data_IF_281382490955
#
_entry.id   IF_281382490955
#
_cell.length_a   1.000
_cell.length_b   1.000
_cell.length_c   1.000
_cell.angle_alpha   90.00
_cell.angle_beta   90.00
_cell.angle_gamma   90.00
#
_symmetry.space_group_name_H-M   'P 1'
#
loop_
_entity.id
_entity.type
_entity.pdbx_description
1 polymer ?
#
# COMPACT_ATOMS: atom_id res chain seq x y z
N UNK A 1 12.64 14.00 0.11
CA UNK A 1 13.31 12.72 -0.06
C UNK A 1 12.35 11.53 -0.39
N UNK A 2 12.94 10.66 -1.62
CA UNK A 2 11.57 9.84 -1.53
C UNK A 2 11.99 8.38 -0.99
N UNK A 3 10.92 8.42 -0.17
CA UNK A 3 10.89 6.61 0.23
C UNK A 3 11.37 5.57 -0.37
N UNK A 4 12.19 5.14 -0.04
CA UNK A 4 12.78 3.41 -0.89
C UNK A 4 11.97 2.24 -0.01
N UNK A 5 11.73 1.17 -1.07
CA UNK A 5 10.94 -0.06 -0.80
C UNK A 5 11.60 -0.33 0.63
N UNK A 6 12.80 -0.46 0.31
CA UNK A 6 13.37 -1.31 2.06
C UNK A 6 13.17 -0.15 3.28
N UNK A 7 12.69 0.94 3.52
CA UNK A 7 12.38 2.06 4.15
C UNK A 7 11.37 1.59 5.00
N UNK A 8 10.56 0.82 3.87
CA UNK A 8 9.14 0.13 4.20
C UNK A 8 8.97 -0.90 5.47
N UNK A 9 8.29 -0.15 6.44
CA UNK A 9 8.39 -1.71 7.81
C UNK A 9 7.15 -1.97 7.64
N UNK A 10 6.97 -3.55 7.12
CA UNK A 10 6.45 -4.30 7.15
C UNK A 10 6.06 -5.30 8.32
N UNK A 11 4.92 -5.53 8.93
CA UNK A 11 4.26 -6.21 9.83
C UNK A 11 4.03 -7.93 9.11
N UNK A 12 4.38 -8.96 9.96
CA UNK A 12 3.65 -10.33 9.12
C UNK A 12 1.99 -10.44 9.89
N UNK A 13 1.55 -10.83 8.78
CA UNK A 13 -0.07 -11.32 9.18
C UNK A 13 0.03 -12.64 9.50
N UNK A 14 -1.13 -12.82 10.24
CA UNK A 14 -1.34 -14.53 10.93
C UNK A 14 -2.09 -14.95 9.77
N UNK A 15 -3.84 -14.08 9.49
CA UNK A 15 -4.33 -14.84 8.79
C UNK A 15 -4.95 -14.20 7.72
N UNK A 16 -4.89 -14.04 6.32
CA UNK A 16 -4.24 -15.04 5.79
C UNK A 16 -2.43 -14.78 5.72
N UNK A 17 -1.72 -15.97 5.87
CA UNK A 17 -0.46 -15.50 6.06
C UNK A 17 0.06 -14.60 5.24
N UNK A 18 0.97 -13.88 5.69
CA UNK A 18 1.80 -12.73 4.54
C UNK A 18 2.23 -11.55 5.13
N UNK A 19 3.17 -10.25 4.65
CA UNK A 19 3.08 -9.27 5.13
C UNK A 19 2.52 -7.71 4.52
N UNK A 20 1.89 -6.89 5.32
CA UNK A 20 1.66 -5.84 5.39
C UNK A 20 1.88 -4.37 5.88
N UNK A 21 2.32 -3.64 5.48
CA UNK A 21 2.67 -2.28 5.68
C UNK A 21 1.34 -0.76 5.61
N UNK A 22 1.81 -0.02 6.43
CA UNK A 22 0.71 1.27 5.89
C UNK A 22 1.51 2.40 6.03
N UNK A 23 1.06 3.10 4.80
CA UNK A 23 2.02 4.41 4.75
C UNK A 23 0.56 5.34 4.77
N UNK A 24 1.25 6.69 5.65
CA UNK A 24 0.62 7.39 6.20
C UNK A 24 0.65 9.11 4.57
N UNK A 25 -0.13 9.72 4.14
CA UNK A 25 -0.54 10.96 3.41
C UNK A 25 -0.85 11.53 3.89
N UNK A 26 -1.16 12.60 5.13
CA UNK A 26 -1.97 13.28 5.99
C UNK A 26 -3.40 12.69 6.12
N UNK A 27 -4.42 13.10 5.36
CA UNK A 27 -6.29 11.92 5.45
C UNK A 27 -5.84 10.70 4.77
N UNK A 28 -5.02 10.37 3.85
CA UNK A 28 -5.20 9.21 3.18
C UNK A 28 -4.41 8.22 3.75
N UNK A 29 -4.08 7.20 3.42
CA UNK A 29 -3.39 5.94 4.21
C UNK A 29 -3.37 5.02 3.06
N UNK A 30 -2.15 4.85 2.82
CA UNK A 30 -1.91 3.54 1.26
C UNK A 30 -1.62 2.28 2.42
N UNK A 31 -2.44 1.04 2.28
CA UNK A 31 -2.04 -0.09 2.67
C UNK A 31 -1.53 -0.69 2.04
N UNK A 32 -0.35 -1.59 1.99
CA UNK A 32 0.05 -2.46 1.03
C UNK A 32 0.56 -4.07 1.82
N UNK A 33 -0.17 -4.58 0.68
CA UNK A 33 0.08 -6.56 1.37
C UNK A 33 0.70 -7.22 0.22
N UNK A 34 1.19 -8.41 1.06
CA UNK A 34 1.53 -9.35 0.00
C UNK A 34 1.58 -10.74 0.88
N UNK A 35 0.37 -11.32 0.64
CA UNK A 35 -0.31 -12.74 1.63
C UNK A 35 -0.88 -13.49 0.49
N UNK A 36 -0.75 -14.85 0.82
CA UNK A 36 -1.05 -16.06 0.42
C UNK A 36 -2.28 -16.16 -0.81
N UNK A 37 -3.27 -15.15 0.28
CA UNK A 37 -4.58 -14.91 -0.96
C UNK A 37 -4.62 -13.81 -1.64
N UNK A 38 -3.17 -12.83 -2.05
CA UNK A 38 -3.37 -12.15 -2.81
C UNK A 38 -3.13 -12.24 -4.16
N UNK A 39 -3.93 -11.70 -5.05
CA UNK A 39 -3.59 -12.50 -6.53
C UNK A 39 -2.32 -12.79 -6.89
N UNK A 40 -1.55 -11.80 -6.23
CA UNK A 40 -0.09 -12.09 -7.40
C UNK A 40 1.21 -12.74 -6.39
N UNK A 41 0.37 -13.58 -5.18
CA UNK A 41 1.43 -13.85 -4.21
C UNK A 41 2.48 -15.38 -4.72
N UNK A 42 2.21 -15.72 -5.47
CA UNK A 42 2.61 -17.08 -6.22
C UNK A 42 4.35 -16.73 -7.20
N UNK A 43 3.64 -15.26 -7.46
CA UNK A 43 4.74 -14.32 -8.45
C UNK A 43 5.66 -13.44 -7.34
N UNK A 44 4.94 -13.60 -6.37
CA UNK A 44 5.85 -12.19 -5.20
C UNK A 44 5.37 -11.46 -5.27
N UNK A 45 4.20 -11.09 -5.70
CA UNK A 45 3.47 -9.53 -6.00
C UNK A 45 3.07 -8.95 -4.66
N UNK A 46 2.60 -7.43 -4.90
CA UNK A 46 2.40 -6.70 -3.85
C UNK A 46 0.86 -6.17 -4.44
N UNK A 47 -0.32 -6.03 -3.58
CA UNK A 47 -1.11 -5.74 -3.75
C UNK A 47 -1.74 -4.00 -2.46
N UNK A 48 -1.64 -3.20 -2.99
CA UNK A 48 -2.12 -1.80 -2.81
C UNK A 48 -3.79 -1.51 -2.16
N UNK A 49 -3.66 -0.32 -1.85
CA UNK A 49 -5.36 -0.25 -1.62
C UNK A 49 -5.33 1.02 -0.58
N UNK A 50 -6.12 2.59 -0.91
CA UNK A 50 -6.03 3.84 -0.32
C UNK A 50 -7.34 3.95 0.18
N UNK A 51 -6.71 4.55 1.48
CA UNK A 51 -7.65 4.52 2.28
C UNK A 51 -7.84 5.95 3.09
N UNK A 52 -9.56 6.51 3.05
CA UNK A 52 -9.17 7.98 3.77
C UNK A 52 -10.50 7.79 4.80
N UNK A 53 -9.53 7.91 5.81
CA UNK A 53 -10.53 7.43 7.14
C UNK A 53 -10.87 6.45 7.56
N UNK A 54 -11.88 5.56 7.73
CA UNK A 54 -12.37 4.61 7.55
C UNK A 54 -12.78 3.79 6.81
N UNK A 55 -13.09 4.40 5.31
CA UNK A 55 -13.02 3.78 4.28
C UNK A 55 -12.04 3.37 3.30
N UNK A 56 -12.77 2.75 2.21
CA UNK A 56 -11.84 2.67 1.20
C UNK A 56 -12.08 3.40 -0.04
N UNK A 57 -10.85 3.92 -1.06
CA UNK A 57 -11.40 5.49 -1.61
C UNK A 57 -10.76 4.56 -2.91
N UNK A 58 -10.85 5.28 -4.04
CA UNK A 58 -11.11 5.12 -5.46
C UNK A 58 -10.15 6.25 -5.49
N UNK A 59 -8.67 6.30 -6.48
CA UNK A 59 -7.64 7.50 -6.52
C UNK A 59 -6.96 7.43 -8.17
N UNK A 60 -7.55 8.18 -8.63
CA UNK A 60 -6.87 8.23 -9.87
C UNK A 60 -5.48 8.31 -10.04
N UNK A 61 -4.69 7.53 -10.81
CA UNK A 61 -4.09 7.30 -10.80
C UNK A 61 -3.01 6.28 -10.08
N UNK A 62 -3.50 5.92 -8.80
CA UNK A 62 -2.94 5.07 -7.83
C UNK A 62 -3.61 3.72 -8.11
N UNK A 63 -5.16 3.75 -8.28
CA UNK A 63 -6.61 2.55 -8.14
C UNK A 63 -6.56 2.95 -9.87
N UNK A 64 -7.45 1.33 -10.18
CA UNK A 64 -8.28 1.36 -11.27
C UNK A 64 -9.86 2.20 -11.07
N UNK A 65 -10.38 3.01 -12.39
CA UNK A 65 -11.99 3.45 -11.90
C UNK A 65 -12.77 1.97 -11.63
N UNK A 66 -13.68 2.07 -10.55
CA UNK A 66 -14.81 1.26 -9.83
C UNK A 66 -13.77 0.07 -9.10
N UNK A 67 -11.99 0.25 -9.00
CA UNK A 67 -11.87 -0.43 -7.92
C UNK A 67 -11.07 0.20 -7.02
N UNK A 68 -10.83 0.08 -5.35
CA UNK A 68 -10.26 0.57 -4.84
C UNK A 68 -8.82 -0.20 -3.88
N UNK A 69 -8.81 -0.74 -4.79
CA UNK A 69 -7.41 -1.96 -4.45
C UNK A 69 -7.10 -1.82 -6.15
N UNK A 70 -5.38 -2.50 -5.65
CA UNK A 70 -4.55 -2.81 -7.30
C UNK A 70 -3.08 -3.94 -6.73
N UNK A 71 -3.57 -4.82 -7.89
CA UNK A 71 -2.69 -5.96 -7.30
C UNK A 71 -1.54 -5.86 -8.62
N UNK A 72 -0.70 -7.73 -8.07
CA UNK A 72 0.28 -7.56 -9.27
C UNK A 72 1.21 -6.32 -9.45
N UNK A 73 1.50 -6.03 -8.40
CA UNK A 73 2.94 -4.71 -8.23
C UNK A 73 4.06 -5.70 -7.76
N UNK A 74 5.07 -5.19 -8.92
CA UNK A 74 6.55 -5.18 -7.90
C UNK A 74 6.94 -4.29 -6.97
N UNK A 75 7.86 -4.28 -6.37
CA UNK A 75 8.72 -3.59 -5.67
C UNK A 75 8.52 -1.99 -6.05
N UNK A 76 9.48 -2.06 -7.55
CA UNK A 76 9.16 -0.42 -7.67
C UNK A 76 7.85 -0.02 -8.35
N UNK A 77 7.04 -0.73 -8.58
CA UNK A 77 5.97 0.14 -8.44
C UNK A 77 5.06 0.70 -7.39
N UNK A 78 5.23 -0.30 -6.21
CA UNK A 78 5.43 0.48 -4.91
C UNK A 78 5.43 1.12 -4.37
N UNK A 79 6.70 1.43 -5.00
CA UNK A 79 7.59 3.03 -4.55
C UNK A 79 7.09 3.86 -5.94
N UNK A 80 6.62 3.71 -6.60
CA UNK A 80 6.28 4.61 -8.27
C UNK A 80 4.48 4.81 -7.55
N UNK A 81 3.98 4.30 -6.69
CA UNK A 81 2.63 4.75 -6.11
C UNK A 81 2.57 5.18 -5.03
N UNK A 82 3.64 5.19 -4.04
CA UNK A 82 4.15 6.21 -3.19
C UNK A 82 4.29 7.30 -3.19
N UNK A 83 5.60 7.65 -4.42
CA UNK A 83 5.45 8.71 -5.35
C UNK A 83 4.15 9.67 -5.80
N UNK A 84 3.46 8.89 -6.19
CA UNK A 84 2.40 9.36 -6.78
C UNK A 84 1.54 9.73 -5.49
N UNK A 85 1.49 9.17 -4.65
CA UNK A 85 0.98 9.31 -3.82
C UNK A 85 1.31 10.46 -2.78
N UNK A 86 2.30 10.62 -2.53
CA UNK A 86 3.04 12.71 -2.67
C UNK A 86 2.79 13.45 -3.64
N UNK A 87 2.54 12.76 -4.65
CA UNK A 87 2.91 13.99 -5.42
C UNK A 87 0.88 14.37 -5.53
N UNK A 88 0.12 13.66 -5.34
CA UNK A 88 -1.48 13.82 -5.54
C UNK A 88 -1.78 14.23 -4.16
N UNK A 89 -1.20 13.94 -3.04
CA UNK A 89 -1.21 15.03 -1.35
C UNK A 89 -0.99 15.88 -1.06
N UNK A 90 0.38 16.08 -2.09
CA UNK A 90 1.38 17.07 -1.77
C UNK A 90 1.66 16.64 -0.23
N UNK A 91 1.78 15.90 0.21
CA UNK A 91 1.89 15.29 1.76
C UNK A 91 3.14 14.49 1.83
N UNK A 92 4.28 14.21 2.79
CA UNK A 92 5.37 13.35 2.54
C UNK A 92 5.38 11.96 3.39
N UNK A 93 5.24 10.70 2.80
CA UNK A 93 4.94 9.53 3.32
C UNK A 93 5.31 8.94 4.85
N UNK A 94 4.90 8.84 5.47
CA UNK A 94 4.72 8.80 6.94
C UNK A 94 4.72 7.21 7.54
N UNK A 95 5.51 6.31 7.60
CA UNK A 95 5.23 4.73 8.06
C UNK A 95 4.08 4.88 9.51
N UNK A 96 3.35 4.37 8.83
CA UNK A 96 2.27 3.90 10.25
C UNK A 96 2.52 2.82 10.63
N UNK A 97 2.69 2.56 12.23
CA UNK A 97 3.21 1.75 13.20
C UNK A 97 1.77 1.12 13.78
N UNK A 98 1.58 -0.53 13.17
CA UNK A 98 0.18 -1.13 13.53
C UNK A 98 0.76 -2.70 14.01
N UNK A 99 -0.73 -2.69 15.22
CA UNK A 99 -0.38 -4.02 15.68
C UNK A 99 -1.10 -5.16 15.24
N UNK A 100 -0.51 -6.13 14.27
CA UNK A 100 -1.56 -7.05 13.82
C UNK A 100 -1.91 -8.18 15.04
N UNK A 101 -2.78 -8.24 15.50
CA UNK A 101 -3.25 -8.73 16.55
C UNK A 101 -3.63 -10.53 16.28
#
# INVERSE_FOLDING_TARGET
MTMQFKDIKFNETKMPKGIQSLVGFGDYQLSIIKNESSYGNAQGLYEIAVFKGDGQVEMPGITEFGDTVKGFLSTDEVVGIIKKMHLATGKEPKQVDFTVN
#
